data_IF_078425882064
#
_entry.id   IF_078425882064
#
_cell.length_a   1.000
_cell.length_b   1.000
_cell.length_c   1.000
_cell.angle_alpha   90.00
_cell.angle_beta   90.00
_cell.angle_gamma   90.00
#
_symmetry.space_group_name_H-M   'P 1'
#
loop_
_entity.id
_entity.type
_entity.pdbx_description
1 polymer ?
#
# COMPACT_ATOMS: atom_id res chain seq x y z
N UNK A 1 -34.60 -3.28 5.12
CA UNK A 1 -34.28 -1.71 4.63
C UNK A 1 -32.99 -2.01 5.70
N UNK A 2 -32.20 -2.63 5.20
CA UNK A 2 -30.90 -2.87 5.22
C UNK A 2 -29.32 -1.62 4.86
N UNK A 3 -30.01 -1.37 3.72
CA UNK A 3 -29.20 -0.48 2.87
C UNK A 3 -29.45 0.95 3.34
N UNK A 4 -29.76 1.37 4.01
CA UNK A 4 -30.80 3.15 4.47
C UNK A 4 -29.64 3.13 5.61
N UNK A 5 -28.56 1.86 6.38
CA UNK A 5 -27.55 2.33 7.41
C UNK A 5 -26.46 2.68 6.86
N UNK A 6 -26.12 2.75 6.18
CA UNK A 6 -24.94 2.93 5.05
C UNK A 6 -25.20 4.02 4.13
N UNK A 7 -26.37 4.65 3.96
CA UNK A 7 -26.57 5.79 2.88
C UNK A 7 -26.09 7.12 3.54
N UNK A 8 -25.29 7.81 3.06
CA UNK A 8 -25.11 9.22 3.70
C UNK A 8 -25.80 10.00 3.56
N UNK A 9 -25.94 10.34 5.20
CA UNK A 9 -27.61 11.09 5.44
C UNK A 9 -27.36 12.32 5.21
N UNK A 10 -28.51 13.47 5.04
CA UNK A 10 -28.25 14.79 4.83
C UNK A 10 -27.34 15.56 6.53
N UNK A 11 -26.61 16.00 6.44
CA UNK A 11 -26.11 16.65 7.77
C UNK A 11 -24.39 15.97 7.99
N UNK A 12 -23.93 14.61 7.08
CA UNK A 12 -23.29 13.63 7.65
C UNK A 12 -22.04 14.47 7.03
N UNK A 13 -20.38 14.27 7.85
CA UNK A 13 -19.84 15.21 7.59
C UNK A 13 -18.56 14.55 6.32
N UNK A 14 -18.14 15.09 5.45
CA UNK A 14 -17.58 14.75 4.64
C UNK A 14 -16.24 15.05 4.86
N UNK A 15 -15.49 13.52 5.15
CA UNK A 15 -14.16 12.96 5.92
C UNK A 15 -13.06 12.90 4.37
N UNK A 16 -11.71 13.95 4.85
CA UNK A 16 -10.90 13.70 3.95
C UNK A 16 -9.76 13.59 4.51
N UNK A 17 -8.77 12.20 3.81
CA UNK A 17 -7.63 12.60 4.16
C UNK A 17 -6.43 13.92 4.72
N UNK A 18 -6.12 13.65 5.91
CA UNK A 18 -5.34 15.23 6.51
C UNK A 18 -4.01 15.51 5.08
N UNK A 19 -3.57 16.80 4.91
CA UNK A 19 -2.66 16.75 3.93
C UNK A 19 -1.32 16.50 4.84
N UNK A 20 -1.36 16.12 6.07
CA UNK A 20 -0.18 15.24 6.59
C UNK A 20 -0.12 14.00 6.71
N UNK A 21 -1.21 13.57 7.07
CA UNK A 21 -1.58 12.01 6.83
C UNK A 21 -1.20 11.50 5.37
N UNK A 22 -1.47 12.52 4.28
CA UNK A 22 -1.35 11.72 3.12
C UNK A 22 0.35 12.10 2.89
N UNK A 23 1.01 12.99 3.13
CA UNK A 23 2.45 13.04 3.15
C UNK A 23 3.31 12.11 4.09
N UNK A 24 2.99 11.81 4.98
CA UNK A 24 3.27 10.17 6.10
C UNK A 24 2.90 9.16 5.13
N UNK A 25 2.08 8.82 4.72
CA UNK A 25 2.07 7.89 4.17
C UNK A 25 2.04 7.51 2.91
N UNK A 26 2.62 8.38 2.13
CA UNK A 26 3.53 8.63 1.33
C UNK A 26 4.83 7.99 0.99
N UNK A 27 5.49 9.06 2.54
CA UNK A 27 6.78 8.66 2.96
C UNK A 27 7.15 7.21 3.63
N UNK A 28 5.75 6.45 3.94
CA UNK A 28 5.55 5.26 4.62
C UNK A 28 5.83 4.23 3.53
N UNK A 29 5.08 4.51 2.53
CA UNK A 29 5.11 3.78 1.84
C UNK A 29 5.92 3.23 1.13
N UNK A 30 7.25 4.57 0.49
CA UNK A 30 8.57 4.44 -0.06
C UNK A 30 8.92 3.76 0.55
N UNK A 31 9.41 4.20 2.13
CA UNK A 31 10.13 3.04 2.83
C UNK A 31 9.88 1.73 3.23
N UNK A 32 8.58 1.29 3.04
CA UNK A 32 8.24 -0.04 3.07
C UNK A 32 8.90 -0.50 1.19
N UNK A 33 8.32 0.53 0.51
CA UNK A 33 8.45 -0.21 -0.73
C UNK A 33 10.35 -0.64 -0.52
N UNK A 34 11.18 0.09 0.22
CA UNK A 34 12.83 0.00 -0.33
C UNK A 34 12.60 -0.99 0.64
N UNK A 35 12.72 -1.13 1.98
CA UNK A 35 12.72 -2.39 3.15
C UNK A 35 12.14 -4.02 2.12
N UNK A 36 11.17 -3.63 0.80
CA UNK A 36 10.69 -5.14 0.72
C UNK A 36 11.66 -5.59 -0.67
N UNK A 37 12.03 -4.47 -1.08
CA UNK A 37 12.83 -4.45 -2.44
C UNK A 37 13.97 -4.41 -1.96
N UNK A 38 15.14 -4.48 -0.98
CA UNK A 38 16.26 -4.75 -0.23
C UNK A 38 16.23 -6.42 0.20
N UNK A 39 14.74 -6.92 0.68
CA UNK A 39 14.60 -8.17 0.91
C UNK A 39 14.73 -8.82 -0.14
N UNK A 40 14.05 -8.65 -1.04
CA UNK A 40 13.87 -9.28 -2.32
C UNK A 40 15.33 -9.83 -3.16
N UNK A 41 16.33 -8.12 -2.82
CA UNK A 41 17.51 -8.31 -3.74
C UNK A 41 18.08 -8.96 -2.43
N UNK A 42 18.06 -8.62 -1.61
CA UNK A 42 19.31 -9.64 -0.42
C UNK A 42 18.58 -11.29 -0.49
N UNK A 43 17.55 -11.91 -0.82
CA UNK A 43 17.43 -13.51 -0.87
C UNK A 43 17.58 -13.62 -2.10
N UNK A 44 17.32 -12.64 -3.22
CA UNK A 44 17.72 -13.36 -4.64
C UNK A 44 19.17 -12.87 -4.96
N UNK A 45 19.92 -12.04 -4.28
CA UNK A 45 21.62 -12.34 -4.24
C UNK A 45 22.48 -13.69 -3.04
N UNK A 46 21.61 -13.99 -2.57
CA UNK A 46 21.41 -15.37 -1.64
C UNK A 46 21.69 -16.72 -2.83
N UNK A 47 20.33 -16.68 -3.12
CA UNK A 47 20.06 -17.49 -3.95
C UNK A 47 20.72 -17.45 -5.79
N UNK A 48 21.03 -16.39 -5.94
CA UNK A 48 22.28 -16.21 -7.15
C UNK A 48 23.68 -17.02 -6.74
N UNK A 49 24.17 -16.40 -5.26
CA UNK A 49 25.54 -16.91 -5.07
C UNK A 49 25.55 -18.50 -4.91
N UNK A 50 24.15 -19.54 -4.74
CA UNK A 50 24.13 -20.74 -4.50
C UNK A 50 23.72 -21.18 -5.76
N UNK A 51 22.53 -20.65 -6.60
CA UNK A 51 22.65 -20.42 -8.04
C UNK A 51 23.75 -20.41 -9.27
N UNK A 52 23.94 -19.18 -9.20
CA UNK A 52 24.88 -18.23 -10.05
C UNK A 52 26.11 -19.13 -10.12
N UNK A 53 26.68 -19.82 -9.27
CA UNK A 53 27.89 -20.29 -9.44
C UNK A 53 27.62 -21.80 -10.04
N UNK A 54 26.69 -22.11 -10.26
CA UNK A 54 26.18 -23.73 -11.17
C UNK A 54 25.39 -23.35 -12.50
N UNK A 55 24.60 -22.39 -12.32
CA UNK A 55 23.82 -22.13 -13.63
C UNK A 55 24.14 -20.83 -14.51
N UNK A 56 24.72 -19.39 -13.96
CA UNK A 56 24.66 -18.80 -14.55
C UNK A 56 24.04 -17.31 -14.62
N UNK A 57 24.06 -16.29 -14.75
CA UNK A 57 23.55 -15.62 -14.90
C UNK A 57 22.02 -15.24 -15.21
N UNK A 58 21.47 -15.95 -16.24
CA UNK A 58 20.55 -16.45 -17.10
C UNK A 58 19.50 -16.44 -15.73
N UNK A 59 19.83 -17.63 -14.56
CA UNK A 59 18.99 -17.96 -13.59
C UNK A 59 18.28 -16.78 -12.68
N UNK A 60 19.36 -15.82 -12.19
CA UNK A 60 19.17 -14.58 -11.65
C UNK A 60 18.14 -13.55 -12.06
N UNK A 61 18.29 -13.35 -13.11
CA UNK A 61 17.15 -12.51 -13.81
C UNK A 61 15.95 -13.20 -13.85
N UNK A 62 15.51 -14.34 -14.33
CA UNK A 62 14.47 -15.27 -14.22
C UNK A 62 13.99 -15.28 -12.60
N UNK A 63 14.57 -15.57 -11.57
CA UNK A 63 14.28 -15.14 -10.37
C UNK A 63 13.90 -14.16 -9.92
N UNK A 64 14.49 -12.92 -10.59
CA UNK A 64 13.92 -11.43 -10.43
C UNK A 64 12.86 -11.40 -10.99
N UNK A 65 12.42 -11.86 -12.22
CA UNK A 65 11.04 -11.27 -12.58
C UNK A 65 10.05 -11.81 -12.04
N UNK A 66 10.59 -13.69 -12.07
CA UNK A 66 9.35 -14.28 -10.86
C UNK A 66 8.84 -13.19 -9.83
N UNK A 67 9.80 -12.85 -8.66
CA UNK A 67 9.60 -12.01 -8.10
C UNK A 67 8.66 -10.98 -8.19
N UNK A 68 9.21 -10.67 -9.32
CA UNK A 68 8.43 -9.03 -9.23
C UNK A 68 7.30 -9.11 -9.99
N UNK A 69 6.75 -10.43 -10.76
CA UNK A 69 5.42 -10.35 -11.41
C UNK A 69 4.80 -10.90 -10.26
N UNK A 70 4.86 -11.84 -9.17
CA UNK A 70 4.75 -12.77 -7.97
C UNK A 70 3.53 -11.32 -7.04
N UNK A 71 4.83 -10.54 -6.91
CA UNK A 71 4.48 -8.67 -6.25
C UNK A 71 3.11 -8.27 -6.96
N UNK A 72 3.50 -8.06 -8.15
CA UNK A 72 2.40 -7.38 -9.04
C UNK A 72 0.81 -8.25 -9.01
N UNK A 73 0.69 -9.87 -8.68
CA UNK A 73 0.24 -10.49 -8.83
C UNK A 73 -0.79 -10.57 -7.20
N UNK A 74 0.08 -10.64 -6.17
CA UNK A 74 -0.57 -10.89 -4.40
C UNK A 74 -0.83 -9.78 -4.02
N UNK A 75 -0.59 -8.41 -4.88
CA UNK A 75 -1.52 -7.23 -4.45
C UNK A 75 -0.40 -6.81 -3.50
N UNK A 76 0.67 -7.03 -3.10
CA UNK A 76 1.26 -6.41 -1.54
C UNK A 76 1.65 -4.97 -1.70
N UNK A 77 1.23 -4.29 -2.71
CA UNK A 77 1.77 -3.25 -2.84
C UNK A 77 0.88 -2.72 -2.25
N UNK A 78 -0.83 -2.86 -2.46
CA UNK A 78 -1.88 -2.60 -2.35
C UNK A 78 -1.86 -2.47 -0.80
N UNK A 79 -1.27 -4.13 -0.14
CA UNK A 79 -1.62 -3.99 1.20
C UNK A 79 -1.05 -2.77 2.12
N UNK A 80 0.78 -2.49 1.20
CA UNK A 80 1.37 -1.53 2.14
C UNK A 80 0.61 0.01 2.40
N UNK A 81 0.36 0.19 0.60
CA UNK A 81 -0.39 1.73 0.73
C UNK A 81 -1.64 1.27 1.70
N UNK A 82 -1.99 0.48 1.82
CA UNK A 82 -3.46 0.54 2.98
C UNK A 82 -3.02 0.90 4.41
N UNK A 83 -2.42 -0.07 4.72
CA UNK A 83 -1.62 -0.10 5.97
C UNK A 83 -0.49 1.00 6.44
N UNK A 84 -0.24 1.54 5.13
CA UNK A 84 1.01 2.56 5.14
C UNK A 84 -0.41 4.03 5.70
N UNK A 85 -1.59 4.13 5.34
CA UNK A 85 -2.46 5.62 5.02
C UNK A 85 -3.95 4.74 6.17
N UNK A 86 -3.44 4.13 6.77
CA UNK A 86 -4.16 3.68 7.82
C UNK A 86 -3.84 4.27 9.10
N UNK A 87 -2.09 4.23 9.03
CA UNK A 87 -1.27 4.22 9.97
C UNK A 87 -1.34 5.42 9.76
N UNK A 88 -0.91 6.44 9.14
CA UNK A 88 -0.93 7.69 8.65
C UNK A 88 -2.10 8.58 9.27
N UNK A 89 -3.54 8.16 8.77
CA UNK A 89 -4.91 8.68 9.42
C UNK A 89 -5.14 8.25 11.01
N UNK A 90 -4.21 7.31 11.54
CA UNK A 90 -4.40 7.06 13.04
C UNK A 90 -3.43 8.14 13.45
N UNK A 91 -2.69 8.86 13.04
CA UNK A 91 -1.58 9.64 13.74
C UNK A 91 -1.91 11.00 13.56
N UNK A 92 -2.47 11.54 12.53
CA UNK A 92 -3.14 12.66 11.44
C UNK A 92 -4.41 12.93 11.37
N UNK A 93 -5.58 12.47 12.16
CA UNK A 93 -6.95 11.99 11.48
C UNK A 93 -7.54 12.72 10.97
N UNK A 94 -8.68 12.28 10.16
CA UNK A 94 -9.12 12.68 8.87
C UNK A 94 -9.66 14.32 9.58
N UNK A 95 -9.84 15.27 8.14
CA UNK A 95 -10.53 16.65 8.65
C UNK A 95 -11.86 16.82 7.91
N UNK A 96 -12.79 17.45 8.70
CA UNK A 96 -14.13 17.56 7.88
C UNK A 96 -14.02 18.85 6.52
N UNK A 97 -14.07 18.33 5.46
CA UNK A 97 -14.59 19.65 4.52
C UNK A 97 -15.48 20.42 4.26
N UNK A 98 -16.95 19.40 4.76
CA UNK A 98 -17.67 20.26 4.16
C UNK A 98 -18.95 19.01 5.15
N UNK A 99 -20.18 19.44 4.97
CA UNK A 99 -21.58 18.68 5.63
C UNK A 99 -22.41 18.46 4.14
N UNK A 100 -23.02 17.58 4.06
CA UNK A 100 -23.66 17.29 3.11
C UNK A 100 -25.37 18.13 3.26
N UNK A 101 -25.69 18.92 2.43
CA UNK A 101 -26.56 19.77 2.57
C UNK A 101 -27.93 19.11 1.94
N UNK A 102 -28.00 18.13 1.21
CA UNK A 102 -28.98 17.39 0.78
C UNK A 102 -28.42 16.02 0.81
N UNK A 103 -29.61 15.10 0.88
CA UNK A 103 -29.87 13.86 0.95
C UNK A 103 -31.52 13.13 1.27
N UNK A 104 -31.29 11.50 1.46
CA UNK A 104 -32.27 11.36 1.95
C UNK A 104 -32.21 11.30 3.57
N UNK A 105 -33.36 11.49 4.20
CA UNK A 105 -33.84 12.01 5.16
C UNK A 105 -34.17 10.23 5.85
#
# INVERSE_FOLDING_TARGET
MEEAFWAARQGDALLRTSFMADVLGAVLEVAANVVIDALIVGTTSLLAASVGITMGCTAVVLTGFVAGVAMVYTGVTDTVSEVCSDLANMLFPPQIEGYILTGSG
#
